data_IF_953973004396
#
_entry.id   IF_953973004396
#
_cell.length_a   1.000
_cell.length_b   1.000
_cell.length_c   1.000
_cell.angle_alpha   90.00
_cell.angle_beta   90.00
_cell.angle_gamma   90.00
#
_symmetry.space_group_name_H-M   'P 1'
#
loop_
_entity.id
_entity.type
_entity.pdbx_description
1 polymer ?
#
# COMPACT_ATOMS: atom_id res chain seq x y z
N UNK A 1 -2.60 -10.01 11.20
CA UNK A 1 -3.66 -9.37 11.50
C UNK A 1 -4.69 -8.95 10.27
N UNK A 2 -4.35 -7.95 9.57
CA UNK A 2 -4.90 -7.95 7.92
C UNK A 2 -5.28 -9.25 7.43
N UNK A 3 -4.16 -10.16 6.69
CA UNK A 3 -4.90 -11.07 6.10
C UNK A 3 -6.12 -12.04 7.09
N UNK A 4 -5.93 -11.94 8.18
CA UNK A 4 -6.60 -12.97 8.57
C UNK A 4 -7.72 -12.42 9.11
N UNK A 5 -8.28 -11.07 8.79
CA UNK A 5 -9.56 -10.23 9.04
C UNK A 5 -10.01 -10.62 7.71
N UNK A 6 -9.42 -10.43 6.29
CA UNK A 6 -9.47 -10.73 5.52
C UNK A 6 -9.70 -11.86 4.67
N UNK A 7 -9.17 -12.79 5.58
CA UNK A 7 -9.98 -14.33 5.52
C UNK A 7 -11.40 -14.73 5.76
N UNK A 8 -11.49 -13.36 6.79
CA UNK A 8 -13.06 -13.53 7.14
C UNK A 8 -14.00 -12.56 6.44
N UNK A 9 -13.44 -12.19 5.18
CA UNK A 9 -14.25 -11.48 4.51
C UNK A 9 -14.58 -10.41 4.32
N UNK A 10 -13.83 -9.58 5.25
CA UNK A 10 -13.84 -8.02 5.73
C UNK A 10 -12.59 -7.64 4.92
N UNK A 11 -13.15 -6.27 4.13
CA UNK A 11 -12.25 -5.30 4.15
C UNK A 11 -11.10 -5.05 4.64
N UNK A 12 -9.40 -4.97 4.61
CA UNK A 12 -8.68 -4.91 5.32
C UNK A 12 -7.53 -4.34 4.79
N UNK A 13 -7.16 -3.58 5.62
CA UNK A 13 -5.48 -2.39 5.40
C UNK A 13 -4.89 -2.66 6.56
N UNK A 14 -3.55 -2.20 6.19
CA UNK A 14 -2.68 -1.57 7.12
C UNK A 14 -1.65 -0.44 6.23
N UNK A 15 -1.59 0.51 7.32
CA UNK A 15 -0.58 1.53 6.78
C UNK A 15 0.87 1.41 7.54
N UNK A 16 1.80 1.62 6.56
CA UNK A 16 3.21 1.21 7.12
C UNK A 16 4.00 2.45 6.32
N UNK A 17 5.69 2.03 6.24
CA UNK A 17 6.70 3.35 5.26
C UNK A 17 7.50 1.88 5.47
N UNK A 18 8.87 1.95 4.46
CA UNK A 18 9.65 1.63 3.83
C UNK A 18 10.55 0.49 4.84
N UNK A 19 10.66 0.94 6.08
CA UNK A 19 11.56 -0.18 7.05
C UNK A 19 10.57 -1.20 7.46
N UNK A 20 8.69 -0.83 7.68
CA UNK A 20 8.11 -1.36 8.28
C UNK A 20 7.36 -2.66 6.98
N UNK A 21 7.56 -2.01 5.74
CA UNK A 21 7.22 -2.71 4.45
C UNK A 21 8.05 -4.10 4.36
N UNK A 22 9.36 -3.55 4.52
CA UNK A 22 10.84 -4.59 4.26
C UNK A 22 10.31 -5.81 5.11
N UNK A 23 9.67 -5.46 6.69
CA UNK A 23 9.32 -6.98 7.10
C UNK A 23 7.83 -7.80 7.12
N UNK A 24 7.34 -7.25 5.98
CA UNK A 24 5.91 -7.24 5.78
C UNK A 24 6.09 -7.86 4.28
N UNK A 25 7.04 -8.14 3.52
CA UNK A 25 7.59 -8.59 2.67
C UNK A 25 7.08 -9.96 2.24
N UNK A 26 7.04 -10.54 3.40
CA UNK A 26 6.67 -12.19 3.64
C UNK A 26 4.94 -12.55 3.50
N UNK A 27 4.71 -11.40 4.45
CA UNK A 27 3.21 -11.60 4.48
C UNK A 27 2.57 -11.31 2.94
N UNK A 28 2.83 -10.30 2.33
CA UNK A 28 2.65 -9.81 0.65
C UNK A 28 2.46 -11.19 -0.02
N UNK A 29 3.48 -11.87 0.08
CA UNK A 29 3.49 -12.86 -0.65
C UNK A 29 2.74 -14.07 -0.20
N UNK A 30 2.73 -13.97 0.86
CA UNK A 30 1.62 -15.01 1.76
C UNK A 30 0.33 -14.77 1.24
N UNK A 31 -0.22 -13.39 1.46
CA UNK A 31 -1.42 -12.68 0.94
C UNK A 31 -2.07 -13.50 -0.62
N UNK A 32 -0.99 -13.43 -1.37
CA UNK A 32 -1.29 -13.47 -3.09
C UNK A 32 -1.12 -15.21 -3.26
N UNK A 33 -0.41 -15.60 -2.27
CA UNK A 33 -0.30 -17.53 -2.56
C UNK A 33 -1.85 -17.90 -1.89
N UNK A 34 -2.69 -17.13 -1.04
CA UNK A 34 -3.83 -16.96 -0.54
C UNK A 34 -5.03 -16.82 -1.04
N UNK A 35 -4.69 -16.00 -2.00
CA UNK A 35 -5.72 -15.26 -2.96
C UNK A 35 -6.52 -14.62 -1.62
N UNK A 36 -5.83 -13.98 -1.29
CA UNK A 36 -6.55 -12.73 0.12
C UNK A 36 -6.76 -11.65 0.02
N UNK A 37 -7.41 -10.91 -0.71
CA UNK A 37 -7.58 -9.45 -0.80
C UNK A 37 -7.31 -8.78 0.42
N UNK A 38 -6.14 -8.03 0.54
CA UNK A 38 -5.56 -6.77 1.11
C UNK A 38 -4.76 -5.74 1.04
N UNK A 39 -5.18 -4.77 1.38
CA UNK A 39 -4.12 -3.08 0.89
C UNK A 39 -3.49 -2.70 2.39
N UNK A 40 -2.02 -3.19 1.23
CA UNK A 40 -0.89 -2.40 2.12
C UNK A 40 -0.51 -1.05 1.95
N UNK A 41 -0.58 -0.12 2.57
CA UNK A 41 -0.25 1.03 1.94
C UNK A 41 1.00 1.54 3.01
N UNK A 42 1.88 2.01 1.74
CA UNK A 42 3.10 2.49 2.36
C UNK A 42 3.89 3.33 2.03
N UNK A 43 3.73 4.83 2.81
CA UNK A 43 4.34 5.73 2.90
C UNK A 43 5.22 6.32 3.49
N UNK A 44 5.93 6.28 1.86
CA UNK A 44 7.74 6.79 1.63
C UNK A 44 8.03 7.77 2.04
N UNK A 45 9.33 7.70 3.01
CA UNK A 45 9.88 8.53 3.53
C UNK A 45 11.23 8.09 3.36
N UNK A 46 12.40 9.07 3.76
CA UNK A 46 13.65 9.36 2.88
C UNK A 46 14.09 8.10 3.89
N UNK A 47 14.69 6.88 3.17
CA UNK A 47 15.40 5.64 3.69
C UNK A 47 17.52 5.82 3.11
N UNK A 48 17.80 4.54 3.55
CA UNK A 48 17.62 3.60 3.58
C UNK A 48 17.38 3.02 4.82
N UNK A 49 16.88 1.82 5.61
CA UNK A 49 17.31 1.53 6.94
C UNK A 49 16.03 2.57 7.53
N UNK A 50 16.26 3.04 8.91
CA UNK A 50 16.18 4.17 9.70
C UNK A 50 16.36 5.87 8.39
N UNK A 51 16.64 5.80 8.14
CA UNK A 51 16.74 6.78 6.67
C UNK A 51 16.79 8.17 7.81
N UNK A 52 15.48 9.33 7.53
CA UNK A 52 15.26 10.24 8.16
C UNK A 52 14.00 10.41 8.15
N UNK A 53 12.71 9.99 9.35
CA UNK A 53 11.83 9.48 9.22
C UNK A 53 10.88 10.79 9.05
N UNK A 54 11.02 11.69 9.00
CA UNK A 54 10.64 13.27 9.19
C UNK A 54 10.79 13.69 7.49
N UNK A 55 11.06 13.06 6.71
CA UNK A 55 11.44 14.08 5.32
C UNK A 55 11.09 12.64 4.48
N UNK A 56 10.31 13.29 3.16
CA UNK A 56 9.92 12.85 1.62
C UNK A 56 10.57 12.05 0.87
N UNK A 57 10.49 11.02 0.69
CA UNK A 57 11.52 10.70 -0.79
C UNK A 57 10.34 9.36 -1.38
N UNK A 58 10.75 9.05 -2.61
CA UNK A 58 10.11 8.14 -3.47
C UNK A 58 10.87 7.20 -4.00
N UNK A 59 11.56 6.55 -2.61
CA UNK A 59 12.44 5.71 -3.06
C UNK A 59 12.47 4.27 -3.00
N UNK A 60 11.40 3.56 -2.89
CA UNK A 60 10.60 2.23 -2.07
C UNK A 60 9.91 1.71 -3.30
N UNK A 61 9.82 2.32 -4.28
CA UNK A 61 9.73 1.47 -5.86
C UNK A 61 10.13 0.19 -6.20
N UNK A 62 11.52 0.34 -5.87
CA UNK A 62 12.08 -1.45 -6.19
C UNK A 62 11.80 -2.27 -5.30
N UNK A 63 11.82 -1.75 -3.85
CA UNK A 63 11.31 -3.01 -2.63
C UNK A 63 9.82 -3.02 -2.52
N UNK A 64 8.38 -2.54 -3.25
CA UNK A 64 7.51 -2.73 -3.82
C UNK A 64 7.48 -3.75 -5.25
N UNK A 65 8.16 -3.13 -6.14
CA UNK A 65 8.24 -4.28 -7.49
C UNK A 65 8.64 -5.85 -6.70
N UNK A 66 9.71 -5.80 -6.00
CA UNK A 66 10.30 -6.83 -5.49
C UNK A 66 9.96 -7.75 -4.38
N UNK A 67 8.75 -7.37 -3.97
CA UNK A 67 8.13 -8.15 -2.87
C UNK A 67 7.91 -9.26 -2.62
N UNK A 68 8.29 -9.78 -1.72
CA UNK A 68 8.44 -11.12 -1.53
C UNK A 68 9.40 -12.27 -2.72
N UNK A 69 10.10 -13.65 -2.52
CA UNK A 69 9.68 -14.10 -3.25
C UNK A 69 8.96 -15.08 -4.21
N UNK A 70 9.27 -15.72 -5.35
CA UNK A 70 8.05 -16.36 -6.31
C UNK A 70 7.70 -14.90 -7.28
N UNK A 71 7.02 -15.76 -7.62
CA UNK A 71 5.85 -14.96 -8.70
C UNK A 71 4.38 -15.05 -8.19
N UNK A 72 3.82 -13.89 -8.45
CA UNK A 72 2.10 -13.72 -7.43
C UNK A 72 1.87 -12.40 -8.54
N UNK A 73 0.47 -12.25 -8.32
CA UNK A 73 0.12 -11.08 -8.78
C UNK A 73 -0.15 -9.88 -7.77
N UNK A 74 -0.26 -8.81 -8.46
CA UNK A 74 -0.40 -7.50 -6.97
C UNK A 74 -0.80 -6.29 -7.66
N UNK A 75 -1.61 -5.82 -7.37
CA UNK A 75 -2.00 -4.12 -7.87
C UNK A 75 -1.07 -3.53 -7.37
N UNK A 76 0.04 -2.24 -7.86
CA UNK A 76 0.69 -1.48 -7.26
C UNK A 76 -0.14 0.00 -7.74
N UNK A 77 -0.46 1.12 -7.05
CA UNK A 77 -0.70 1.92 -7.54
C UNK A 77 0.37 2.86 -7.15
N UNK A 78 0.29 4.42 -7.56
CA UNK A 78 0.71 5.39 -7.15
C UNK A 78 0.14 6.75 -7.41
N UNK A 79 -0.96 7.22 -6.14
CA UNK A 79 -1.82 7.98 -6.42
C UNK A 79 -0.70 9.45 -6.64
N UNK A 80 -1.34 10.56 -7.19
CA UNK A 80 -0.98 11.27 -7.62
C UNK A 80 -0.51 13.07 -6.42
N UNK A 81 -1.98 12.74 -5.95
CA UNK A 81 -2.32 14.00 -4.96
C UNK A 81 -2.93 13.44 -4.15
N UNK A 82 -3.53 14.32 -2.56
CA UNK A 82 -4.15 13.75 -1.89
C UNK A 82 -6.34 13.16 -2.04
N UNK A 83 -6.48 13.85 -3.07
CA UNK A 83 -7.96 13.88 -3.66
C UNK A 83 -7.74 12.56 -4.26
N UNK A 84 -6.74 12.10 -5.48
CA UNK A 84 -6.55 10.81 -5.97
C UNK A 84 -6.27 9.88 -5.49
N UNK A 85 -5.70 10.02 -4.06
CA UNK A 85 -5.20 8.96 -3.10
C UNK A 85 -6.65 8.56 -2.38
N UNK A 86 -7.57 9.56 -2.31
CA UNK A 86 -9.32 9.26 -1.49
C UNK A 86 -9.86 8.67 -2.43
N UNK A 87 -9.65 9.08 -3.84
CA UNK A 87 -10.53 7.93 -4.85
C UNK A 87 -10.08 6.97 -5.33
N UNK A 88 -9.03 6.96 -5.49
CA UNK A 88 -7.78 5.22 -5.96
C UNK A 88 -8.47 4.19 -4.60
N UNK A 89 -8.46 4.66 -3.47
CA UNK A 89 -8.98 3.53 -2.51
C UNK A 89 -10.07 2.70 -2.28
N UNK A 90 -10.53 2.84 -2.70
CA UNK A 90 -12.53 2.37 -2.99
C UNK A 90 -12.10 2.00 -4.13
N UNK A 91 -11.48 2.20 -5.52
CA UNK A 91 -11.05 1.68 -6.67
C UNK A 91 -9.90 0.44 -6.65
N UNK A 92 -9.15 0.61 -6.07
CA UNK A 92 -8.26 -0.70 -5.77
C UNK A 92 -8.81 -1.85 -4.97
N UNK A 93 -9.65 -1.30 -4.02
CA UNK A 93 -10.22 -2.68 -2.97
C UNK A 93 -11.45 -3.23 -3.83
N UNK A 94 -11.72 -2.57 -4.43
CA UNK A 94 -13.18 -3.43 -5.89
C UNK A 94 -12.43 -4.41 -6.74
N UNK A 95 -11.01 -4.17 -7.15
CA UNK A 95 -10.15 -4.64 -8.19
C UNK A 95 -9.33 -5.73 -7.44
N UNK A 96 -9.22 -6.04 -5.94
CA UNK A 96 -8.71 -6.42 -5.17
C UNK A 96 -9.83 -7.39 -4.83
N UNK A 97 -10.56 -7.41 -4.28
CA UNK A 97 -11.55 -8.14 -4.71
C UNK A 97 -11.86 -8.93 -5.67
N UNK A 98 -12.23 -8.68 -6.78
CA UNK A 98 -12.53 -8.89 -7.98
C UNK A 98 -11.32 -9.83 -8.61
N UNK A 99 -9.83 -9.70 -8.09
CA UNK A 99 -9.13 -10.58 -8.89
C UNK A 99 -8.59 -11.22 -7.93
N UNK A 100 -8.81 -11.23 -5.84
CA UNK A 100 -8.31 -11.59 -5.47
C UNK A 100 -6.96 -11.98 -5.11
N UNK A 101 -6.41 -10.35 -5.19
CA UNK A 101 -4.98 -10.38 -4.84
C UNK A 101 -4.71 -9.04 -3.86
N UNK A 102 -3.13 -8.95 -3.36
CA UNK A 102 -3.01 -7.97 -2.67
C UNK A 102 -3.00 -6.73 -3.74
N UNK A 103 -3.53 -5.74 -2.95
CA UNK A 103 -3.14 -4.27 -3.44
C UNK A 103 -1.75 -3.64 -2.50
N UNK A 104 -0.98 -2.75 -3.42
CA UNK A 104 0.04 -2.17 -2.73
C UNK A 104 -0.14 -0.89 -2.85
N UNK A 105 -0.13 0.59 -2.17
CA UNK A 105 -0.16 2.10 -2.32
C UNK A 105 1.04 2.30 -1.90
N UNK A 106 1.77 2.82 -2.52
CA UNK A 106 2.80 3.89 -2.58
C UNK A 106 2.47 5.23 -2.71
N UNK A 107 2.36 6.18 -1.28
CA UNK A 107 2.31 7.48 -1.38
C UNK A 107 3.59 8.08 -0.95
N UNK A 108 3.51 8.94 -0.85
CA UNK A 108 4.81 10.01 -0.24
C UNK A 108 4.49 10.50 1.14
N UNK A 109 5.34 11.22 1.97
CA UNK A 109 5.08 11.79 3.33
C UNK A 109 4.75 12.92 3.21
N UNK A 110 4.75 13.44 2.16
CA UNK A 110 4.28 15.04 1.70
C UNK A 110 3.05 15.33 1.92
N UNK A 111 2.26 14.20 0.36
CA UNK A 111 1.18 13.80 0.80
C UNK A 111 0.43 13.43 1.89
N UNK A 112 0.91 11.94 2.91
CA UNK A 112 0.53 11.07 3.51
C UNK A 112 0.36 12.25 5.20
N UNK A 113 1.46 13.28 5.45
CA UNK A 113 1.20 14.12 6.49
C UNK A 113 0.60 15.31 6.00
N UNK A 114 0.63 16.01 4.71
CA UNK A 114 0.47 16.85 4.06
C UNK A 114 -1.39 17.53 4.44
N UNK A 115 -1.91 18.57 4.62
CA UNK A 115 -3.47 19.02 5.05
C UNK A 115 -3.91 20.19 3.63
N UNK A 116 -4.96 19.43 2.83
CA UNK A 116 -5.33 20.39 1.68
C UNK A 116 -6.79 20.25 1.71
N UNK A 117 -7.15 21.30 1.05
CA UNK A 117 -8.29 21.55 1.12
C UNK A 117 -9.12 20.64 -0.54
N UNK A 118 -10.35 20.96 -0.03
CA UNK A 118 -10.85 20.45 -1.51
C UNK A 118 -12.41 20.86 -2.05
N UNK A 119 -13.06 20.94 -2.60
CA UNK A 119 -14.50 21.59 -2.83
C UNK A 119 -15.33 20.32 -2.82
N UNK A 120 -16.08 19.79 -1.79
CA UNK A 120 -16.97 18.87 -2.01
C UNK A 120 -17.50 18.38 -3.45
N UNK A 121 -17.81 19.45 -4.35
CA UNK A 121 -18.98 19.03 -5.26
C UNK A 121 -18.20 18.50 -6.44
N UNK A 122 -16.71 18.14 -6.62
CA UNK A 122 -15.22 17.54 -7.54
C UNK A 122 -15.35 16.41 -7.48
#
# INVERSE_FOLDING_TARGET
>A
MVIGAAHTGVRAMCGTSGGGFALMTKAVGAAGMMEIPVVYVDVQRAGPSTGVPTKTEQGDLWQILGASQGDYERFVVAPKDALDAFNTMPELFNLCDKAQCPGLVLIDLLIGEGRFSFDPVT
#
